data_IF_278826142293
#
_entry.id   IF_278826142293
#
_cell.length_a   1.000
_cell.length_b   1.000
_cell.length_c   1.000
_cell.angle_alpha   90.00
_cell.angle_beta   90.00
_cell.angle_gamma   90.00
#
_symmetry.space_group_name_H-M   'P 1'
#
loop_
_entity.id
_entity.type
_entity.pdbx_description
1 polymer ?
#
# COMPACT_ATOMS: atom_id res chain seq x y z
N UNK A 1 25.81 25.90 -35.60
CA UNK A 1 24.03 26.50 -36.03
C UNK A 1 23.81 25.07 -34.76
N UNK A 2 22.72 25.44 -34.57
CA UNK A 2 21.71 24.66 -33.34
C UNK A 2 22.53 23.24 -33.82
N UNK A 3 22.28 22.46 -35.06
CA UNK A 3 22.51 21.25 -35.09
C UNK A 3 24.08 20.95 -34.54
N UNK A 4 25.13 21.54 -34.46
CA UNK A 4 26.23 20.94 -34.17
C UNK A 4 26.30 20.33 -32.91
N UNK A 5 25.31 21.79 -31.97
CA UNK A 5 24.72 21.57 -30.33
C UNK A 5 24.27 20.11 -30.40
N UNK A 6 23.48 19.42 -31.00
CA UNK A 6 22.61 18.51 -31.04
C UNK A 6 23.02 17.16 -31.09
N UNK A 7 24.06 16.91 -32.24
CA UNK A 7 25.07 15.39 -31.84
C UNK A 7 25.49 14.94 -31.06
N UNK A 8 26.38 15.81 -30.32
CA UNK A 8 27.18 15.28 -28.50
C UNK A 8 25.73 15.42 -27.86
N UNK A 9 24.84 15.87 -27.34
CA UNK A 9 23.29 16.08 -27.03
C UNK A 9 22.85 14.36 -27.14
N UNK A 10 22.37 14.65 -28.45
CA UNK A 10 22.12 12.98 -28.88
C UNK A 10 22.70 12.06 -28.67
N UNK A 11 24.27 11.75 -28.47
CA UNK A 11 24.84 10.70 -27.99
C UNK A 11 25.15 10.51 -26.63
N UNK A 12 24.78 11.27 -25.70
CA UNK A 12 24.82 12.18 -24.14
C UNK A 12 23.25 10.82 -23.76
N UNK A 13 22.42 11.12 -24.53
CA UNK A 13 20.95 10.70 -24.26
C UNK A 13 21.15 9.23 -24.42
N UNK A 14 21.80 8.93 -25.85
CA UNK A 14 21.93 7.72 -25.82
C UNK A 14 22.24 7.08 -24.92
N UNK A 15 23.56 7.01 -24.55
CA UNK A 15 24.39 6.58 -23.56
C UNK A 15 24.25 6.27 -22.20
N UNK A 16 23.61 7.49 -21.74
CA UNK A 16 22.60 7.25 -20.56
C UNK A 16 21.58 5.91 -20.31
N UNK A 17 20.59 6.35 -21.67
CA UNK A 17 19.53 5.66 -21.32
C UNK A 17 19.94 3.82 -21.84
N UNK A 18 20.68 3.92 -22.57
CA UNK A 18 21.46 2.19 -22.99
C UNK A 18 22.04 2.00 -21.75
N UNK A 19 22.66 2.56 -21.17
CA UNK A 19 23.01 2.52 -19.54
C UNK A 19 22.42 2.38 -18.80
N UNK A 20 21.23 2.80 -18.47
CA UNK A 20 20.14 3.33 -17.79
C UNK A 20 19.16 1.34 -18.12
N UNK A 21 19.02 1.67 -19.46
CA UNK A 21 18.21 0.17 -19.84
C UNK A 21 18.86 -1.37 -19.32
N UNK A 22 20.32 -1.30 -19.87
CA UNK A 22 21.17 -2.34 -18.75
C UNK A 22 20.92 -2.53 -17.83
N UNK A 23 21.10 -1.58 -16.97
CA UNK A 23 20.94 -1.50 -15.23
C UNK A 23 19.98 -1.93 -14.96
N UNK A 24 18.42 -1.46 -15.70
CA UNK A 24 16.99 -1.64 -15.27
C UNK A 24 17.00 -3.54 -15.16
N UNK A 25 17.32 -3.80 -16.73
CA UNK A 25 17.16 -5.25 -16.53
C UNK A 25 18.08 -6.14 -16.29
N UNK A 26 19.41 -5.63 -15.28
CA UNK A 26 19.87 -6.46 -14.67
C UNK A 26 18.99 -6.71 -13.21
N UNK A 27 18.48 -5.48 -12.85
CA UNK A 27 18.63 -4.92 -11.61
C UNK A 27 16.76 -5.91 -11.51
N UNK A 28 15.98 -5.94 -12.15
CA UNK A 28 14.96 -6.31 -12.81
C UNK A 28 15.30 -8.35 -12.93
N UNK A 29 15.97 -8.50 -13.32
CA UNK A 29 16.27 -10.10 -13.54
C UNK A 29 16.52 -10.64 -12.06
N UNK A 30 17.79 -9.80 -11.17
CA UNK A 30 17.91 -10.25 -9.99
C UNK A 30 17.67 -9.72 -9.13
N UNK A 31 16.42 -8.65 -9.16
CA UNK A 31 15.52 -8.81 -8.16
C UNK A 31 15.09 -9.61 -7.09
N UNK A 32 15.16 -9.72 -5.78
CA UNK A 32 14.14 -10.52 -4.46
C UNK A 32 13.57 -9.92 -3.53
N UNK A 33 12.61 -10.25 -3.67
CA UNK A 33 11.39 -9.47 -2.70
C UNK A 33 11.48 -9.87 -0.93
N UNK A 34 11.52 -9.25 -0.08
CA UNK A 34 11.65 -9.51 1.27
C UNK A 34 10.32 -9.77 1.75
N UNK A 35 9.56 -10.98 1.47
CA UNK A 35 7.90 -10.94 1.74
C UNK A 35 8.02 -10.52 3.48
N UNK A 36 9.12 -11.40 4.40
CA UNK A 36 8.73 -11.00 5.80
C UNK A 36 9.46 -9.65 6.33
N UNK A 37 10.16 -8.72 5.62
CA UNK A 37 10.50 -7.30 5.43
C UNK A 37 9.00 -6.44 5.43
N UNK A 38 8.67 -7.23 4.45
CA UNK A 38 7.27 -6.22 4.20
C UNK A 38 6.24 -6.39 5.09
N UNK A 39 6.27 -7.83 5.38
CA UNK A 39 5.27 -8.18 6.62
C UNK A 39 5.37 -7.48 7.73
N UNK A 40 6.69 -6.82 8.45
CA UNK A 40 6.89 -6.43 9.29
C UNK A 40 6.74 -4.87 9.59
N UNK A 41 7.38 -4.14 8.25
CA UNK A 41 7.00 -3.03 8.00
C UNK A 41 5.14 -2.37 7.82
N UNK A 42 4.37 -3.28 7.37
CA UNK A 42 3.02 -3.33 7.34
C UNK A 42 2.96 -2.80 8.81
N UNK A 43 3.19 -4.12 9.79
CA UNK A 43 2.90 -4.18 11.02
C UNK A 43 3.33 -3.19 12.17
N UNK A 44 4.45 -1.96 10.98
CA UNK A 44 4.86 -0.72 12.47
C UNK A 44 3.62 -0.14 12.43
N UNK A 45 2.35 0.26 11.85
CA UNK A 45 1.64 1.25 11.58
C UNK A 45 0.37 0.53 13.20
N UNK A 46 0.91 -0.46 13.41
CA UNK A 46 -0.44 -1.36 14.67
C UNK A 46 -1.78 -0.97 13.76
N UNK A 47 -1.97 -1.34 12.69
CA UNK A 47 -3.49 -1.19 12.20
C UNK A 47 -4.10 -0.32 11.27
N UNK A 48 -2.83 0.78 12.07
CA UNK A 48 -3.22 2.58 10.98
C UNK A 48 -3.17 2.23 10.15
N UNK A 49 -2.21 1.65 9.09
CA UNK A 49 -2.23 1.51 8.20
C UNK A 49 -3.64 1.56 7.30
N UNK A 50 -4.92 0.80 8.14
CA UNK A 50 -6.03 0.17 7.13
C UNK A 50 -7.23 1.17 7.81
N UNK A 51 -6.63 2.52 8.41
CA UNK A 51 -7.57 3.37 8.81
C UNK A 51 -8.71 3.80 8.30
N UNK A 52 -8.52 3.73 6.87
CA UNK A 52 -9.83 4.45 5.97
C UNK A 52 -10.25 3.00 5.76
N UNK A 53 -10.45 1.99 5.79
CA UNK A 53 -10.85 0.17 6.13
C UNK A 53 -11.91 0.79 6.93
N UNK A 54 -11.32 0.99 7.92
CA UNK A 54 -11.85 0.70 9.51
C UNK A 54 -12.95 1.83 9.58
N UNK A 55 -13.04 3.21 8.94
CA UNK A 55 -13.89 3.75 8.80
C UNK A 55 -14.99 3.74 8.00
N UNK A 56 -14.82 2.88 6.67
CA UNK A 56 -15.52 2.72 5.62
C UNK A 56 -16.78 1.65 6.21
N UNK A 57 -16.03 0.73 7.01
CA UNK A 57 -16.79 -0.81 7.32
C UNK A 57 -17.41 -0.51 8.61
N UNK A 58 -16.76 0.53 9.59
CA UNK A 58 -17.48 0.43 10.97
C UNK A 58 -18.02 1.95 11.42
N UNK A 59 -18.10 2.83 10.56
CA UNK A 59 -19.07 4.29 10.44
C UNK A 59 -20.08 3.79 10.70
N UNK A 60 -20.68 3.23 9.49
CA UNK A 60 -22.17 2.49 9.62
C UNK A 60 -22.58 1.57 10.90
N UNK A 61 -21.56 1.52 11.47
CA UNK A 61 -22.09 0.34 12.59
C UNK A 61 -21.74 0.83 13.91
N UNK A 62 -21.02 2.04 14.69
CA UNK A 62 -20.85 2.17 15.85
C UNK A 62 -20.52 3.66 15.55
N UNK A 63 -20.64 4.34 14.44
CA UNK A 63 -20.70 5.85 14.10
C UNK A 63 -19.04 6.39 14.15
N UNK A 64 -18.92 7.54 12.65
CA UNK A 64 -17.72 7.77 12.35
C UNK A 64 -16.90 8.71 13.16
N UNK A 65 -17.71 9.31 13.94
CA UNK A 65 -16.89 10.03 15.70
C UNK A 65 -15.83 9.34 16.65
N UNK A 66 -17.27 7.54 16.52
CA UNK A 66 -16.32 6.63 17.54
C UNK A 66 -15.04 5.86 16.83
N UNK A 67 -15.51 5.78 15.26
CA UNK A 67 -13.90 5.26 14.79
C UNK A 67 -12.89 6.08 14.68
N UNK A 68 -13.38 7.52 14.47
CA UNK A 68 -11.89 8.79 14.65
C UNK A 68 -11.59 8.83 15.28
N UNK A 69 -12.35 8.83 16.48
CA UNK A 69 -12.03 8.47 18.64
C UNK A 69 -10.63 7.30 18.44
N UNK A 70 -11.51 6.25 18.23
CA UNK A 70 -10.51 5.13 18.53
C UNK A 70 -8.82 5.16 17.67
N UNK A 71 -9.03 5.63 16.32
CA UNK A 71 -7.97 5.68 15.54
C UNK A 71 -6.99 6.85 16.22
N UNK A 72 -7.42 7.85 16.49
CA UNK A 72 -6.91 9.04 17.33
C UNK A 72 -6.06 8.39 18.40
N UNK A 73 -7.08 7.95 19.46
CA UNK A 73 -6.39 7.15 20.55
C UNK A 73 -4.85 5.62 20.50
N UNK A 74 -5.43 5.53 19.06
CA UNK A 74 -4.82 4.80 18.86
C UNK A 74 -3.03 5.86 18.68
N UNK A 75 -3.19 6.51 17.37
CA UNK A 75 -1.88 7.27 17.43
C UNK A 75 -1.30 7.97 18.38
N UNK A 76 -1.51 8.04 19.74
CA UNK A 76 -1.25 8.29 20.41
C UNK A 76 -0.40 7.35 21.74
N UNK A 77 -0.98 5.92 21.16
CA UNK A 77 0.14 5.00 21.79
C UNK A 77 -1.51 4.13 22.68
N UNK A 78 -2.06 4.12 22.30
CA UNK A 78 -3.46 3.28 22.60
C UNK A 78 -3.34 2.11 21.56
N UNK A 79 -3.86 0.99 22.43
CA UNK A 79 -4.41 -0.43 21.44
C UNK A 79 -5.71 0.01 20.60
N UNK A 80 -5.54 -0.12 19.81
CA UNK A 80 -6.28 0.09 18.27
C UNK A 80 -7.26 -1.02 18.38
N UNK A 81 -6.92 -1.97 18.58
CA UNK A 81 -7.97 -3.47 18.43
C UNK A 81 -8.76 -3.23 20.33
N UNK A 82 -8.21 -2.77 21.23
CA UNK A 82 -9.19 -2.96 22.33
C UNK A 82 -9.83 -1.37 22.18
N UNK A 83 -9.82 -0.59 21.93
CA UNK A 83 -10.29 1.13 21.20
C UNK A 83 -11.63 0.63 20.60
N UNK A 84 -11.69 -0.39 19.32
CA UNK A 84 -12.94 -0.45 18.74
C UNK A 84 -13.45 -1.78 19.03
N UNK A 85 -12.95 -2.39 20.23
CA UNK A 85 -13.79 -3.80 20.28
C UNK A 85 -15.38 -3.20 21.94
N UNK A 86 -14.51 -2.41 22.31
CA UNK A 86 -15.61 -1.85 23.39
C UNK A 86 -16.74 -0.90 22.90
N UNK A 87 -17.03 -0.14 21.97
CA UNK A 87 -17.90 0.25 21.46
C UNK A 87 -18.41 -0.51 20.25
N UNK A 88 -18.15 -1.77 19.72
CA UNK A 88 -18.42 -2.83 18.77
C UNK A 88 -19.55 -3.93 20.07
N UNK A 89 -18.58 -4.35 21.29
CA UNK A 89 -19.75 -4.49 22.45
C UNK A 89 -20.86 -4.09 22.84
N UNK A 90 -20.51 -2.95 23.19
CA UNK A 90 -21.59 -2.04 23.66
C UNK A 90 -23.03 -1.95 22.16
N UNK A 91 -22.61 -2.10 21.11
CA UNK A 91 -23.83 -2.60 20.29
C UNK A 91 -24.31 -4.35 20.32
N UNK A 92 -23.32 -5.15 20.69
CA UNK A 92 -23.79 -6.50 20.35
C UNK A 92 -23.15 -6.95 19.36
N UNK A 93 -22.42 -5.88 18.56
CA UNK A 93 -21.72 -6.65 17.35
C UNK A 93 -20.66 -7.26 17.34
N UNK A 94 -20.70 -8.90 16.80
CA UNK A 94 -19.45 -9.14 16.78
C UNK A 94 -18.73 -8.94 15.20
N UNK A 95 -17.79 -8.66 15.19
CA UNK A 95 -16.94 -8.39 13.82
C UNK A 95 -15.45 -9.03 14.10
N UNK A 96 -15.06 -9.23 12.86
CA UNK A 96 -13.75 -9.68 12.37
C UNK A 96 -13.07 -9.06 12.74
N UNK A 97 -12.44 -8.51 13.99
CA UNK A 97 -11.04 -7.22 13.67
C UNK A 97 -9.77 -7.82 13.41
N UNK A 98 -9.87 -9.34 13.07
CA UNK A 98 -8.51 -10.04 12.60
C UNK A 98 -8.57 -9.30 11.15
N UNK A 99 -9.46 -9.97 10.76
CA UNK A 99 -9.55 -9.34 8.67
C UNK A 99 -9.70 -8.05 8.83
N UNK A 100 -10.39 -7.33 9.94
CA UNK A 100 -10.38 -5.34 9.49
C UNK A 100 -9.15 -5.00 9.35
N UNK A 101 -8.41 -6.02 10.50
CA UNK A 101 -7.25 -5.24 10.49
C UNK A 101 -5.46 -5.16 9.90
N UNK A 102 -5.98 -6.98 9.04
CA UNK A 102 -5.19 -7.29 8.18
C UNK A 102 -4.91 -6.58 6.83
N UNK A 103 -4.02 -5.95 6.52
CA UNK A 103 -3.42 -4.95 5.47
C UNK A 103 -3.61 -6.07 4.14
N UNK A 104 -3.38 -6.90 4.31
CA UNK A 104 -3.05 -8.37 2.73
C UNK A 104 -5.00 -8.10 2.24
N UNK A 105 -5.92 -8.00 3.14
CA UNK A 105 -7.09 -7.83 3.30
C UNK A 105 -7.89 -6.56 2.01
N UNK A 106 -7.09 -5.39 1.96
CA UNK A 106 -7.45 -4.71 2.03
C UNK A 106 -6.31 -3.71 0.61
N UNK A 107 -6.25 -4.58 -0.46
CA UNK A 107 -5.48 -4.08 -2.01
C UNK A 107 -6.33 -3.50 -2.97
N UNK A 108 -7.77 -3.22 -2.46
CA UNK A 108 -8.51 -2.15 -3.58
C UNK A 108 -8.14 -3.52 -5.01
N UNK A 109 -8.08 -2.40 -6.18
CA UNK A 109 -7.78 -3.00 -7.54
C UNK A 109 -6.53 -3.59 -7.77
N UNK A 110 -5.44 -3.96 -6.87
CA UNK A 110 -4.13 -4.20 -7.57
C UNK A 110 -4.47 -5.38 -7.88
N UNK A 111 -4.76 -6.18 -7.73
CA UNK A 111 -4.69 -7.31 -8.42
C UNK A 111 -5.37 -7.57 -9.85
N UNK A 112 -6.31 -6.47 -9.59
CA UNK A 112 -6.75 -6.65 -11.24
C UNK A 112 -6.21 -5.46 -12.43
N UNK A 113 -5.14 -4.48 -12.02
CA UNK A 113 -4.04 -3.91 -12.73
C UNK A 113 -2.64 -4.79 -12.70
N UNK A 114 -2.59 -5.63 -12.17
CA UNK A 114 -1.51 -6.51 -12.57
C UNK A 114 -2.19 -7.53 -13.74
N UNK A 115 -3.66 -8.24 -13.09
CA UNK A 115 -4.08 -8.86 -14.29
C UNK A 115 -4.13 -8.45 -15.96
N UNK A 116 -4.67 -7.38 -15.57
CA UNK A 116 -4.81 -6.04 -16.64
C UNK A 116 -3.21 -5.97 -17.36
N UNK A 117 -2.73 -5.59 -16.98
CA UNK A 117 -1.01 -5.19 -17.53
C UNK A 117 -0.34 -6.89 -18.51
N UNK A 118 -0.53 -7.89 -17.63
CA UNK A 118 -0.11 -8.72 -17.81
C UNK A 118 -1.18 -9.64 -19.14
N UNK A 119 -2.29 -9.52 -19.12
CA UNK A 119 -3.52 -9.89 -20.80
C UNK A 119 -2.84 -8.88 -21.60
N UNK A 120 -2.22 -7.32 -21.72
CA UNK A 120 -2.03 -6.87 -22.80
C UNK A 120 -0.19 -7.47 -23.35
N UNK A 121 0.45 -7.57 -22.56
CA UNK A 121 1.70 -8.49 -22.88
C UNK A 121 1.48 -9.46 -23.60
N UNK A 122 0.44 -10.45 -23.80
CA UNK A 122 0.14 -11.28 -24.43
C UNK A 122 -0.56 -11.59 -25.43
N UNK A 123 -0.77 -10.03 -25.76
CA UNK A 123 -1.65 -9.89 -26.84
C UNK A 123 -1.28 -9.25 -28.20
#
# INVERSE_FOLDING_TARGET
GAWHAEWPALRELLRVALGAARTAAALTAGLVVDLDAAARTLALSDGLIVAERLSAELAPLIGADTVAAAIAGATTGGDLRTLLEAPLAARGLRVDLDDLLDPARYLGLAAAFVDETLAEEDA
#
